data_IF_861870037360
#
_entry.id   IF_861870037360
#
_cell.length_a   1.000
_cell.length_b   1.000
_cell.length_c   1.000
_cell.angle_alpha   90.00
_cell.angle_beta   90.00
_cell.angle_gamma   90.00
#
_symmetry.space_group_name_H-M   'P 1'
#
loop_
_entity.id
_entity.type
_entity.pdbx_description
1 polymer ?
#
# COMPACT_ATOMS: atom_id res chain seq x y z
N UNK A 1 -2.29 -3.30 30.90
CA UNK A 1 -2.58 -2.43 30.01
C UNK A 1 -1.59 -2.14 29.04
N UNK A 2 -1.69 -1.86 27.88
CA UNK A 2 -2.05 -1.81 27.01
C UNK A 2 -2.68 -2.51 25.66
N UNK A 3 -3.57 -2.64 25.41
CA UNK A 3 -3.98 -3.22 24.05
C UNK A 3 -3.74 -2.72 22.85
N UNK A 4 -2.10 -3.22 22.29
CA UNK A 4 -2.37 -2.84 20.78
C UNK A 4 -3.04 -3.43 19.99
N UNK A 5 -4.67 -3.03 19.88
CA UNK A 5 -5.06 -2.65 18.63
C UNK A 5 -4.56 -1.90 17.68
N UNK A 6 -3.43 -3.18 17.06
CA UNK A 6 -2.58 -2.71 15.69
C UNK A 6 -4.10 -2.27 14.81
N UNK A 7 -4.51 -1.15 14.64
CA UNK A 7 -5.22 -0.02 14.02
C UNK A 7 -4.88 -0.91 13.19
N UNK A 8 -5.72 -1.36 11.85
CA UNK A 8 -5.63 -1.70 10.88
C UNK A 8 -5.58 -0.67 10.03
N UNK A 9 -4.20 0.30 9.90
CA UNK A 9 -3.89 1.07 9.30
C UNK A 9 -4.57 1.30 7.55
N UNK A 10 -5.23 1.85 7.23
CA UNK A 10 -6.21 1.68 5.97
C UNK A 10 -5.01 1.98 4.72
N UNK A 11 -4.78 0.90 4.38
CA UNK A 11 -3.78 0.76 3.20
C UNK A 11 -4.37 2.32 2.43
N UNK A 12 -5.21 2.96 2.26
CA UNK A 12 -5.59 4.46 2.14
C UNK A 12 -5.34 5.25 2.67
N UNK A 13 -4.79 6.32 2.83
CA UNK A 13 -4.56 7.32 3.71
C UNK A 13 -5.22 8.76 2.62
N UNK A 14 -5.59 10.08 3.37
CA UNK A 14 -5.70 11.31 2.58
C UNK A 14 -4.54 11.89 2.82
N UNK A 15 -3.60 13.05 1.89
CA UNK A 15 -2.85 13.39 2.10
C UNK A 15 -2.91 14.96 2.09
N UNK A 16 -2.19 15.77 2.25
CA UNK A 16 -2.22 17.41 2.11
C UNK A 16 -2.72 17.83 0.42
N UNK A 17 -1.86 17.06 -0.70
CA UNK A 17 -1.96 17.10 -2.06
C UNK A 17 -2.91 15.81 -2.93
N UNK A 18 -2.74 14.97 -2.31
CA UNK A 18 -4.26 13.81 -2.43
C UNK A 18 -4.43 12.73 -1.89
N UNK A 19 -4.05 11.55 -2.58
CA UNK A 19 -4.27 10.51 -1.91
C UNK A 19 -2.79 9.46 -1.79
N UNK A 20 -2.40 8.85 -0.46
CA UNK A 20 -1.40 7.98 -0.11
C UNK A 20 -2.00 6.67 0.00
N UNK A 21 -1.88 5.49 -0.99
CA UNK A 21 -1.35 4.30 -0.55
C UNK A 21 -0.39 3.82 0.23
N UNK A 22 -0.38 2.50 1.27
CA UNK A 22 1.13 2.45 1.97
C UNK A 22 0.50 0.45 2.21
N UNK A 23 1.19 0.32 1.40
CA UNK A 23 0.90 -1.69 1.69
C UNK A 23 2.19 -2.66 1.93
N UNK A 24 2.40 -3.33 2.59
CA UNK A 24 3.43 -3.74 3.23
C UNK A 24 3.58 -5.09 2.38
N UNK A 25 4.71 -4.98 1.36
CA UNK A 25 4.69 -6.26 0.74
C UNK A 25 6.01 -7.15 1.42
N UNK A 26 5.76 -8.45 1.31
CA UNK A 26 7.25 -9.06 1.66
C UNK A 26 8.46 -8.34 3.09
N UNK A 27 7.67 -7.21 3.65
CA UNK A 27 8.42 -7.16 4.64
C UNK A 27 8.91 -5.43 4.25
N UNK A 28 8.27 -5.10 3.14
CA UNK A 28 8.86 -3.69 3.03
C UNK A 28 7.50 -2.46 2.65
N UNK A 29 7.58 -1.44 2.65
CA UNK A 29 6.52 -0.69 2.56
C UNK A 29 6.56 0.10 1.03
N UNK A 30 5.39 -0.39 0.26
CA UNK A 30 5.38 0.44 -1.15
C UNK A 30 4.24 1.40 -0.70
N UNK A 31 5.14 2.71 -1.11
CA UNK A 31 3.89 3.69 -0.82
C UNK A 31 3.88 4.53 -2.65
N UNK A 32 2.41 4.72 -2.54
CA UNK A 32 1.94 5.43 -4.66
C UNK A 32 1.14 6.56 -3.36
N UNK A 33 1.67 7.81 -4.88
CA UNK A 33 0.75 9.08 -4.59
C UNK A 33 -0.50 8.73 -5.60
N UNK A 34 -1.70 9.51 -5.03
CA UNK A 34 -2.93 9.39 -6.25
C UNK A 34 -3.57 10.59 -5.88
N UNK A 35 -4.37 11.33 -7.16
CA UNK A 35 -4.57 12.70 -7.40
C UNK A 35 -6.49 12.28 -6.96
N UNK A 36 -6.73 11.15 -6.84
CA UNK A 36 -8.04 10.80 -6.10
C UNK A 36 -8.43 9.63 -5.61
N UNK A 37 -9.17 9.29 -5.60
CA UNK A 37 -9.44 8.46 -3.84
C UNK A 37 -9.29 6.89 -4.96
N UNK A 38 -10.67 6.83 -6.04
CA UNK A 38 -10.86 5.83 -6.74
C UNK A 38 -9.57 4.94 -7.37
N UNK A 39 -8.13 5.97 -7.39
CA UNK A 39 -7.00 5.35 -7.86
C UNK A 39 -6.31 5.07 -6.78
N UNK A 40 -6.29 5.43 -6.07
CA UNK A 40 -5.68 5.34 -4.06
C UNK A 40 -6.73 3.64 -4.26
N UNK A 41 -7.72 3.33 -4.02
CA UNK A 41 -7.97 2.26 -3.71
C UNK A 41 -8.01 1.06 -4.23
N UNK A 42 -8.06 1.30 -5.90
CA UNK A 42 -7.47 0.95 -7.04
C UNK A 42 -6.40 0.11 -6.71
N UNK A 43 -5.33 1.03 -6.39
CA UNK A 43 -3.93 1.24 -6.67
C UNK A 43 -3.80 -0.37 -4.79
N UNK A 44 -4.74 0.23 -3.76
CA UNK A 44 -4.21 -0.65 -2.50
C UNK A 44 -4.58 -1.80 -3.14
N UNK A 45 -5.98 -2.03 -3.53
CA UNK A 45 -6.46 -3.53 -4.23
C UNK A 45 -5.10 -4.43 -5.58
N UNK A 46 -4.95 -3.57 -6.03
CA UNK A 46 -3.75 -4.24 -6.88
C UNK A 46 -2.61 -5.06 -5.97
N UNK A 47 -1.94 -3.86 -5.49
CA UNK A 47 -0.78 -4.30 -4.43
C UNK A 47 -1.07 -5.39 -3.14
N UNK A 48 -2.31 -5.11 -2.84
CA UNK A 48 -2.74 -6.54 -2.00
C UNK A 48 -2.18 -7.57 -2.59
N UNK A 49 -3.13 -7.65 -3.52
CA UNK A 49 -2.95 -9.19 -4.78
C UNK A 49 -1.92 -9.39 -5.30
N UNK A 50 -1.16 -8.44 -5.12
CA UNK A 50 0.27 -8.24 -6.11
C UNK A 50 1.24 -9.48 -5.57
N UNK A 51 0.84 -9.58 -4.26
CA UNK A 51 2.37 -9.93 -2.95
C UNK A 51 2.39 -11.31 -3.15
N UNK A 52 2.64 -11.79 -4.58
CA UNK A 52 2.78 -13.05 -4.90
C UNK A 52 4.56 -12.99 -5.06
N UNK A 53 4.73 -12.03 -5.79
CA UNK A 53 6.33 -12.33 -7.04
C UNK A 53 6.87 -10.89 -6.99
N UNK A 54 8.24 -10.90 -5.84
CA UNK A 54 9.00 -9.66 -6.72
C UNK A 54 9.57 -9.80 -8.08
N UNK A 55 9.53 -8.87 -9.16
CA UNK A 55 10.04 -8.99 -10.05
C UNK A 55 11.49 -9.65 -9.80
N UNK A 56 11.85 -10.98 -10.11
CA UNK A 56 13.09 -11.27 -10.09
C UNK A 56 13.84 -10.72 -11.16
N UNK A 57 14.56 -9.86 -10.95
CA UNK A 57 16.13 -9.25 -11.88
C UNK A 57 16.50 -10.00 -12.30
N UNK A 58 15.81 -10.50 -13.70
CA UNK A 58 16.05 -11.07 -14.95
C UNK A 58 17.24 -9.89 -15.39
N UNK A 59 18.24 -10.29 -14.23
CA UNK A 59 19.88 -9.43 -14.93
C UNK A 59 20.08 -10.10 -15.93
N UNK A 60 19.93 -9.81 -17.18
CA UNK A 60 20.45 -10.05 -18.57
C UNK A 60 22.16 -9.62 -18.11
#
# INVERSE_FOLDING_TARGET
>A
MENMTMKSESPVSRDNEGWIVRVKVGGRVQEVRCTSENQARYFAAVLSFNNAVPPSRIRN
#
